data_IF_400867806394
#
_entry.id   IF_400867806394
#
_cell.length_a   1.000
_cell.length_b   1.000
_cell.length_c   1.000
_cell.angle_alpha   90.00
_cell.angle_beta   90.00
_cell.angle_gamma   90.00
#
_symmetry.space_group_name_H-M   'P 1'
#
loop_
_entity.id
_entity.type
_entity.pdbx_description
1 polymer ?
#
# COMPACT_ATOMS: atom_id res chain seq x y z
N UNK A 1 -9.00 -24.55 -24.97
CA UNK A 1 -8.09 -24.79 -23.85
C UNK A 1 -8.24 -23.79 -23.06
N UNK A 2 -9.09 -23.76 -22.16
CA UNK A 2 -8.96 -22.56 -20.49
C UNK A 2 -7.99 -22.66 -19.83
N UNK A 3 -6.88 -22.31 -19.07
CA UNK A 3 -5.89 -22.08 -18.33
C UNK A 3 -6.96 -22.18 -16.90
N UNK A 4 -6.09 -23.19 -16.01
CA UNK A 4 -6.41 -23.48 -14.65
C UNK A 4 -6.78 -22.70 -13.68
N UNK A 5 -8.00 -22.37 -13.70
CA UNK A 5 -8.69 -21.41 -12.53
C UNK A 5 -7.33 -21.70 -11.05
N UNK A 6 -7.61 -21.06 -10.20
CA UNK A 6 -6.37 -20.87 -8.96
C UNK A 6 -7.58 -21.64 -7.60
N UNK A 7 -7.14 -22.97 -7.43
CA UNK A 7 -7.96 -23.59 -6.31
C UNK A 7 -7.06 -23.11 -5.34
N UNK A 8 -7.65 -22.96 -4.01
CA UNK A 8 -7.48 -23.15 -2.72
C UNK A 8 -6.68 -21.84 -2.07
N UNK A 9 -7.44 -20.70 -2.03
CA UNK A 9 -7.01 -19.41 -0.87
C UNK A 9 -8.72 -19.76 -0.75
N UNK A 10 -8.67 -20.70 0.94
CA UNK A 10 -9.81 -20.29 1.57
C UNK A 10 -9.92 -19.03 2.38
N UNK A 11 -10.87 -18.26 1.71
CA UNK A 11 -11.52 -17.29 1.89
C UNK A 11 -11.92 -16.74 3.63
N UNK A 12 -10.71 -16.53 4.40
CA UNK A 12 -11.35 -17.21 5.97
C UNK A 12 -11.41 -15.87 6.25
N UNK A 13 -13.04 -15.74 5.88
CA UNK A 13 -13.77 -15.10 7.12
C UNK A 13 -13.43 -13.29 7.29
N UNK A 14 -13.08 -12.74 6.87
CA UNK A 14 -13.13 -11.26 6.20
C UNK A 14 -14.18 -10.42 5.60
N UNK A 15 -15.31 -11.42 5.78
CA UNK A 15 -16.03 -10.92 4.71
C UNK A 15 -17.27 -10.39 5.89
N UNK A 16 -17.72 -11.23 6.76
CA UNK A 16 -19.08 -11.40 7.93
C UNK A 16 -18.16 -10.49 9.20
N UNK A 17 -17.41 -9.86 9.31
CA UNK A 17 -17.00 -8.96 10.34
C UNK A 17 -16.55 -7.41 10.36
N UNK A 18 -17.02 -7.15 9.04
CA UNK A 18 -16.97 -5.58 8.46
C UNK A 18 -18.18 -4.79 8.70
N UNK A 19 -19.52 -5.33 9.37
CA UNK A 19 -20.28 -4.82 9.83
C UNK A 19 -20.51 -3.60 10.68
N UNK A 20 -19.28 -4.00 11.22
CA UNK A 20 -19.80 -2.54 12.33
C UNK A 20 -19.11 -1.46 12.51
N UNK A 21 -17.94 -1.71 11.30
CA UNK A 21 -17.43 0.09 10.94
C UNK A 21 -17.48 0.36 9.73
N UNK A 22 -18.30 1.63 9.41
CA UNK A 22 -18.34 2.48 8.47
C UNK A 22 -17.09 2.70 7.79
N UNK A 23 -16.88 2.48 6.70
CA UNK A 23 -15.78 1.98 5.84
C UNK A 23 -15.86 3.76 5.90
N UNK A 24 -15.95 4.37 5.96
CA UNK A 24 -15.50 6.01 5.84
C UNK A 24 -14.63 6.29 7.05
N UNK A 25 -15.38 6.07 8.09
CA UNK A 25 -14.97 6.06 9.77
C UNK A 25 -13.32 5.16 9.43
N UNK A 26 -13.41 4.12 9.30
CA UNK A 26 -11.88 3.45 8.83
C UNK A 26 -10.84 4.82 8.01
N UNK A 27 -11.30 4.51 6.68
CA UNK A 27 -10.27 5.60 6.02
C UNK A 27 -10.02 7.15 6.85
N UNK A 28 -10.67 7.44 7.27
CA UNK A 28 -10.54 8.55 7.87
C UNK A 28 -9.63 8.83 9.33
N UNK A 29 -9.71 7.12 10.02
CA UNK A 29 -8.36 6.86 10.86
C UNK A 29 -7.04 6.98 10.12
N UNK A 30 -7.22 6.04 8.98
CA UNK A 30 -5.93 5.00 7.77
C UNK A 30 -5.04 6.88 7.72
N UNK A 31 -6.04 7.49 7.09
CA UNK A 31 -5.68 8.93 6.63
C UNK A 31 -5.18 9.82 7.85
N UNK A 32 -5.41 9.88 9.27
CA UNK A 32 -5.08 10.83 10.66
C UNK A 32 -4.31 11.06 10.77
N UNK A 33 -3.28 12.55 10.71
CA UNK A 33 -1.90 13.14 10.70
C UNK A 33 -1.25 12.18 11.20
N UNK A 34 -1.82 11.80 13.06
CA UNK A 34 -0.47 11.01 13.43
C UNK A 34 -0.70 9.40 13.14
N UNK A 35 -1.51 8.75 12.25
CA UNK A 35 -1.12 7.74 12.02
C UNK A 35 -0.36 7.32 10.55
N UNK A 36 -0.23 8.87 10.21
CA UNK A 36 0.66 8.97 8.49
C UNK A 36 2.07 9.55 9.18
N UNK A 37 1.88 9.95 10.47
CA UNK A 37 3.20 10.09 10.90
C UNK A 37 3.86 8.88 11.15
N UNK A 38 3.12 7.89 11.89
CA UNK A 38 3.51 6.62 12.28
C UNK A 38 4.24 5.91 10.71
N UNK A 39 3.21 6.38 9.85
CA UNK A 39 3.70 5.08 8.77
C UNK A 39 4.74 5.70 8.08
N UNK A 40 5.15 7.26 8.23
CA UNK A 40 6.49 7.55 7.10
C UNK A 40 7.39 6.96 8.52
N UNK A 41 7.61 7.31 9.60
CA UNK A 41 8.64 6.68 10.19
C UNK A 41 8.99 5.13 10.36
N UNK A 42 7.83 4.35 10.37
CA UNK A 42 7.86 3.21 9.37
C UNK A 42 8.57 2.40 7.65
N UNK A 43 8.02 3.45 7.13
CA UNK A 43 8.54 2.83 6.06
C UNK A 43 10.07 3.41 6.02
N UNK A 44 10.38 5.14 6.79
CA UNK A 44 11.23 5.04 6.60
C UNK A 44 12.50 3.93 7.09
N UNK A 45 11.99 3.18 7.75
CA UNK A 45 12.78 2.34 8.30
C UNK A 45 13.17 0.92 7.85
N UNK A 46 12.19 0.74 7.17
CA UNK A 46 12.42 -0.46 6.17
C UNK A 46 13.25 -0.09 5.19
N UNK A 47 14.00 1.25 4.83
CA UNK A 47 15.39 1.33 3.69
C UNK A 47 14.82 0.59 2.53
N UNK A 48 13.75 0.91 1.70
CA UNK A 48 13.53 0.10 0.85
C UNK A 48 14.17 0.75 -0.71
N UNK A 49 14.33 0.54 -1.38
CA UNK A 49 14.76 0.89 -3.11
C UNK A 49 13.24 1.37 -3.65
N UNK A 50 13.68 2.53 -4.28
CA UNK A 50 12.66 3.28 -4.51
C UNK A 50 11.57 2.65 -5.75
N UNK A 51 10.56 3.07 -5.62
CA UNK A 51 9.54 2.81 -6.85
C UNK A 51 9.83 3.23 -8.13
N UNK A 52 8.82 3.32 -8.75
CA UNK A 52 9.07 3.13 -10.66
C UNK A 52 9.11 4.93 -10.39
N UNK A 53 8.45 6.12 -9.28
CA UNK A 53 8.86 7.43 -9.35
C UNK A 53 9.71 7.65 -8.61
N UNK A 54 11.04 6.76 -8.57
CA UNK A 54 12.28 7.37 -8.36
C UNK A 54 12.20 7.96 -6.50
N UNK A 55 11.24 8.19 -5.62
CA UNK A 55 10.95 8.66 -4.55
C UNK A 55 11.90 7.84 -3.86
N UNK A 56 12.32 8.32 -2.91
CA UNK A 56 13.47 7.55 -1.68
C UNK A 56 12.93 7.77 0.00
N UNK A 57 13.16 6.82 0.09
CA UNK A 57 12.87 6.52 1.71
C UNK A 57 12.94 7.77 2.83
N UNK A 58 13.75 8.69 2.14
CA UNK A 58 14.13 9.90 2.46
C UNK A 58 14.03 11.32 2.19
N UNK A 59 13.19 11.13 0.58
CA UNK A 59 12.29 11.98 0.42
C UNK A 59 11.02 12.03 0.82
N UNK A 60 10.41 10.60 1.63
CA UNK A 60 9.07 10.82 1.15
C UNK A 60 8.73 11.52 2.02
N UNK A 61 8.61 12.01 3.30
CA UNK A 61 8.06 12.78 4.06
C UNK A 61 7.77 13.93 3.62
N UNK A 62 8.57 14.77 2.70
CA UNK A 62 8.25 15.77 2.22
C UNK A 62 7.46 15.35 0.74
N UNK A 63 7.58 14.39 0.34
CA UNK A 63 6.59 14.28 -0.67
C UNK A 63 5.09 13.80 -0.25
N UNK A 64 4.71 13.11 0.67
CA UNK A 64 3.90 13.21 1.42
C UNK A 64 2.78 14.34 1.75
N UNK A 65 3.74 15.26 2.84
CA UNK A 65 3.33 16.69 3.06
C UNK A 65 3.05 17.51 1.82
N UNK A 66 3.77 17.69 0.40
CA UNK A 66 3.76 18.39 -0.33
C UNK A 66 1.64 18.21 -0.81
N UNK A 67 1.78 16.74 -0.72
CA UNK A 67 0.49 16.28 -1.60
C UNK A 67 -0.56 15.76 -1.16
N UNK A 68 -0.12 15.68 0.60
CA UNK A 68 -1.09 15.23 1.39
C UNK A 68 -3.05 15.06 1.29
N UNK A 69 -3.07 16.43 0.96
CA UNK A 69 -4.61 17.44 1.14
C UNK A 69 -4.88 16.30 -0.76
N UNK A 70 -4.74 16.44 -1.54
CA UNK A 70 -4.65 15.71 -2.77
C UNK A 70 -4.74 14.27 -2.64
N UNK A 71 -4.09 13.44 -2.05
CA UNK A 71 -3.64 11.78 -1.42
C UNK A 71 -5.39 11.85 -0.89
N UNK A 72 -5.43 12.50 0.39
CA UNK A 72 -6.69 12.18 1.48
C UNK A 72 -7.70 11.81 0.63
N UNK A 73 -7.97 13.21 -0.36
CA UNK A 73 -9.33 13.80 -0.65
C UNK A 73 -9.72 12.36 -1.74
N UNK A 74 -8.54 12.16 -2.70
CA UNK A 74 -9.26 11.07 -3.49
C UNK A 74 -8.84 9.57 -2.56
N UNK A 75 -8.80 9.42 -1.68
CA UNK A 75 -8.68 8.28 -1.03
C UNK A 75 -10.36 8.34 -0.20
N UNK A 76 -10.76 8.83 0.13
CA UNK A 76 -11.94 9.32 0.52
C UNK A 76 -12.80 8.88 -0.25
N UNK A 77 -12.66 10.05 -1.93
CA UNK A 77 -13.07 9.49 -3.06
C UNK A 77 -13.72 8.43 -3.85
N UNK A 78 -12.58 7.56 -3.13
CA UNK A 78 -12.33 6.36 -3.77
C UNK A 78 -11.74 6.41 -4.92
N UNK A 79 -11.39 7.61 -5.45
CA UNK A 79 -10.50 7.66 -6.85
C UNK A 79 -9.11 7.52 -6.93
N UNK A 80 -8.09 7.33 -5.70
CA UNK A 80 -6.89 7.04 -5.79
C UNK A 80 -6.43 6.05 -6.60
N UNK A 81 -5.60 5.99 -7.52
CA UNK A 81 -5.00 4.80 -8.41
C UNK A 81 -3.88 4.57 -8.41
N UNK A 82 -3.17 3.81 -6.56
CA UNK A 82 -1.77 3.89 -6.85
C UNK A 82 -0.84 3.41 -8.07
N UNK A 83 0.37 3.62 -7.93
CA UNK A 83 1.52 3.24 -9.06
C UNK A 83 1.35 1.82 -9.16
N UNK A 84 2.11 1.43 -10.45
CA UNK A 84 2.02 0.48 -10.39
C UNK A 84 3.53 -0.37 -9.65
N UNK A 85 4.20 -1.48 -9.31
CA UNK A 85 5.07 -1.89 -8.57
C UNK A 85 6.30 -1.94 -9.14
N UNK A 86 7.52 -1.53 -9.09
CA UNK A 86 8.57 -1.23 -9.65
C UNK A 86 9.20 -3.43 -9.80
N UNK A 87 9.30 -3.80 -10.83
CA UNK A 87 9.93 -4.90 -10.60
C UNK A 87 11.29 -5.09 -10.98
N UNK A 88 11.70 -5.83 -9.96
CA UNK A 88 13.44 -6.61 -9.55
C UNK A 88 13.54 -7.92 -9.46
N UNK A 89 14.24 -8.34 -10.33
CA UNK A 89 14.91 -9.94 -10.24
C UNK A 89 15.90 -9.66 -9.09
N UNK A 90 15.46 -10.35 -8.25
CA UNK A 90 16.39 -11.01 -6.65
C UNK A 90 16.37 -12.44 -6.81
N UNK A 91 17.32 -12.66 -7.16
CA UNK A 91 18.13 -13.69 -6.91
C UNK A 91 17.89 -14.65 -5.44
N UNK A 92 17.70 -15.55 -5.30
CA UNK A 92 17.81 -16.65 -4.32
C UNK A 92 19.02 -17.75 -4.23
N UNK A 93 18.97 -18.00 -3.14
CA UNK A 93 20.34 -18.22 -3.02
C UNK A 93 20.82 -19.78 -3.20
N UNK A 94 19.63 -20.56 -4.22
CA UNK A 94 19.56 -21.52 -4.84
C UNK A 94 19.65 -21.62 -6.41
N UNK A 95 20.08 -20.30 -7.03
CA UNK A 95 20.00 -19.91 -8.33
C UNK A 95 18.62 -19.56 -9.33
N UNK A 96 17.10 -19.39 -8.19
CA UNK A 96 16.11 -19.60 -8.53
C UNK A 96 15.89 -18.17 -8.64
N UNK A 97 15.11 -17.34 -9.40
CA UNK A 97 14.88 -15.74 -9.81
C UNK A 97 13.12 -15.80 -9.27
N UNK A 98 13.42 -14.66 -8.19
CA UNK A 98 11.80 -14.39 -7.71
C UNK A 98 11.58 -12.91 -8.19
#
# INVERSE_FOLDING_TARGET
MEPKGYAGVQSLELGEHLERFDTAHLMWRVVARENMERAIKKVRSNKGAPGIDGITTDDIESHIWTYYEFIVKKLMEGTYKPQPVRRKNIPRPNGDIR
#
